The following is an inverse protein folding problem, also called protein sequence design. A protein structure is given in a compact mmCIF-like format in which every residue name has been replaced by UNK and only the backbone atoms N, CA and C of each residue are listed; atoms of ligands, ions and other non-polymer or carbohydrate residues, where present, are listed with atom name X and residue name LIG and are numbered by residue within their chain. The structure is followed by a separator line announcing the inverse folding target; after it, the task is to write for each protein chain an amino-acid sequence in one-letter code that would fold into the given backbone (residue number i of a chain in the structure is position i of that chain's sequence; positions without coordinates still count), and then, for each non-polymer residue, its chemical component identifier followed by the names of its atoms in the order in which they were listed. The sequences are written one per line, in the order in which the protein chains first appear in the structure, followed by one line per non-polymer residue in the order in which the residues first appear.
data_IF_895449520646
#
_entry.id   IF_895449520646
#
_cell.length_a   1.000
_cell.length_b   1.000
_cell.length_c   1.000
_cell.angle_alpha   90.00
_cell.angle_beta   90.00
_cell.angle_gamma   90.00
#
_symmetry.space_group_name_H-M   'P 1'
#
loop_
_entity.id
_entity.type
_entity.pdbx_description
1 polymer ?
#
# COMPACT_ATOMS: atom_id res chain seq x y z
N UNK A 1 0.69 -19.08 39.35
CA UNK A 1 -0.33 -18.54 38.04
C UNK A 1 0.53 -18.89 37.51
N UNK A 2 0.71 -20.15 36.15
CA UNK A 2 1.42 -20.34 35.39
C UNK A 2 0.60 -19.82 34.18
N UNK A 3 1.20 -18.71 33.66
CA UNK A 3 0.83 -17.79 32.11
C UNK A 3 -0.09 -19.40 31.12
N UNK A 4 -1.14 -19.48 30.28
CA UNK A 4 -1.86 -20.23 29.45
C UNK A 4 -0.64 -20.17 28.57
N UNK A 5 -0.03 -20.96 28.36
CA UNK A 5 0.56 -21.21 26.75
C UNK A 5 -0.03 -21.24 26.01
N UNK A 6 -0.61 -19.94 25.22
CA UNK A 6 -1.43 -20.51 23.94
C UNK A 6 -0.90 -21.17 23.23
N UNK A 7 -1.24 -22.33 22.98
CA UNK A 7 -0.65 -22.70 21.55
C UNK A 7 -1.01 -22.23 20.22
N UNK A 8 0.48 -21.64 19.43
CA UNK A 8 0.82 -20.96 19.10
C UNK A 8 0.35 -21.23 17.17
N UNK A 9 0.01 -22.44 17.01
CA UNK A 9 -0.80 -22.57 15.96
C UNK A 9 -2.25 -22.19 15.53
N UNK A 10 -3.50 -21.58 16.63
CA UNK A 10 -4.42 -21.70 16.66
C UNK A 10 -5.04 -20.43 15.67
N UNK A 11 -4.10 -19.32 15.56
CA UNK A 11 -4.91 -18.53 15.00
C UNK A 11 -3.67 -17.10 14.31
N UNK A 12 -4.14 -16.37 13.36
CA UNK A 12 -3.16 -15.12 13.34
C UNK A 12 -3.51 -14.02 12.94
N UNK A 13 -3.48 -12.81 13.43
CA UNK A 13 -4.18 -11.45 12.70
C UNK A 13 -3.46 -10.69 12.00
N UNK A 14 -4.16 -10.54 11.21
CA UNK A 14 -4.26 -9.08 9.96
C UNK A 14 -4.37 -7.78 10.13
N UNK A 15 -3.46 -7.27 10.54
CA UNK A 15 -3.99 -5.57 10.61
C UNK A 15 -3.97 -4.76 9.43
N UNK A 16 -5.64 -4.39 9.27
CA UNK A 16 -5.71 -3.38 8.39
C UNK A 16 -4.53 -2.22 8.78
N UNK A 17 -4.86 -1.00 8.19
CA UNK A 17 -3.72 -0.04 8.59
C UNK A 17 -4.26 1.40 8.99
N UNK A 18 -4.84 1.95 7.35
CA UNK A 18 -5.63 3.61 7.19
C UNK A 18 -6.80 3.17 8.14
N UNK A 19 -7.29 3.65 9.37
CA UNK A 19 -8.02 3.62 10.11
C UNK A 19 -8.14 2.55 11.39
N UNK A 20 -7.11 1.94 11.33
CA UNK A 20 -7.05 0.95 12.42
C UNK A 20 -5.91 0.80 13.22
N UNK A 21 -4.93 0.84 12.47
CA UNK A 21 -3.33 1.26 13.06
C UNK A 21 -3.20 2.93 13.10
N UNK A 22 -3.09 3.30 12.59
CA UNK A 22 -3.23 4.69 11.94
C UNK A 22 -4.21 5.55 11.19
N UNK A 23 -3.71 7.19 11.47
CA UNK A 23 -5.20 7.96 10.35
C UNK A 23 -3.92 9.09 10.00
N UNK A 24 -3.49 8.86 8.75
CA UNK A 24 -2.73 9.56 8.21
C UNK A 24 -1.79 9.84 8.82
N UNK A 25 -0.82 10.41 9.20
CA UNK A 25 0.45 10.88 9.87
C UNK A 25 -0.17 10.35 11.91
N UNK A 26 -1.08 10.14 12.08
CA UNK A 26 -1.38 9.92 13.55
C UNK A 26 -1.45 8.48 13.85
N UNK A 27 -0.71 8.34 14.85
CA UNK A 27 -0.82 6.96 15.48
C UNK A 27 -2.78 6.42 16.34
N UNK A 28 -3.31 6.01 16.23
CA UNK A 28 -4.41 5.18 16.62
C UNK A 28 -4.09 4.46 18.15
N UNK A 29 -5.30 5.06 18.79
CA UNK A 29 -4.60 4.94 20.22
C UNK A 29 -5.05 3.40 20.38
N UNK A 30 -4.12 2.50 21.09
CA UNK A 30 -3.87 1.06 21.25
C UNK A 30 -2.95 0.18 19.96
N UNK A 31 -3.47 1.36 19.09
CA UNK A 31 -2.71 0.04 17.44
C UNK A 31 -1.44 -0.04 17.97
N UNK A 32 -0.19 0.78 18.65
CA UNK A 32 1.02 0.14 18.93
C UNK A 32 0.94 -0.68 19.98
N UNK A 33 0.35 -0.77 20.85
CA UNK A 33 -0.07 -1.81 21.95
C UNK A 33 -0.68 -3.01 21.16
N UNK A 34 -1.65 -3.09 20.59
CA UNK A 34 -1.73 -4.06 19.69
C UNK A 34 -0.80 -4.94 19.10
N UNK A 35 -0.05 -4.00 18.24
CA UNK A 35 1.16 -4.90 17.40
C UNK A 35 1.94 -5.09 18.53
N UNK A 36 2.85 -4.50 19.61
CA UNK A 36 3.81 -4.74 20.76
C UNK A 36 3.25 -6.49 21.60
N UNK A 37 1.39 -6.46 21.75
CA UNK A 37 0.88 -7.79 22.32
C UNK A 37 1.00 -8.98 21.40
N UNK A 38 1.04 -8.88 19.93
CA UNK A 38 0.95 -9.56 19.44
C UNK A 38 2.64 -10.16 19.06
N UNK A 39 3.90 -9.42 19.20
CA UNK A 39 4.93 -9.58 19.08
C UNK A 39 5.13 -10.19 20.75
N UNK A 40 5.03 -9.77 21.64
CA UNK A 40 5.40 -10.37 23.01
C UNK A 40 4.76 -11.57 23.44
N UNK A 41 3.42 -11.92 22.48
CA UNK A 41 3.00 -13.38 22.44
C UNK A 41 3.21 -14.12 21.62
N UNK A 42 3.89 -13.89 20.82
CA UNK A 42 4.86 -14.81 19.59
C UNK A 42 3.50 -14.92 18.42
N UNK A 43 2.12 -14.33 18.50
CA UNK A 43 1.02 -14.04 17.74
C UNK A 43 1.71 -13.98 16.44
N UNK A 44 1.40 -14.62 15.52
CA UNK A 44 1.68 -14.37 14.11
C UNK A 44 1.00 -13.59 13.25
N UNK A 45 1.42 -12.26 12.86
CA UNK A 45 1.14 -11.40 12.53
C UNK A 45 1.57 -10.63 11.18
N UNK A 46 0.77 -9.76 10.46
CA UNK A 46 0.98 -9.25 8.98
C UNK A 46 0.34 -8.01 8.93
N UNK A 47 0.50 -7.63 7.96
CA UNK A 47 0.12 -5.67 8.04
C UNK A 47 -0.58 -5.66 6.55
N UNK A 48 -1.68 -5.19 6.58
CA UNK A 48 -2.40 -5.35 4.62
C UNK A 48 -3.23 -3.87 4.78
N UNK A 49 -2.44 -3.57 3.45
CA UNK A 49 -3.18 -2.69 3.46
C UNK A 49 -3.27 -1.80 1.79
N UNK A 50 -4.80 -1.60 1.23
CA UNK A 50 -5.17 -1.20 -0.28
C UNK A 50 -4.19 0.19 -0.77
N UNK A 51 -3.05 0.89 -0.06
CA UNK A 51 -2.30 1.65 -0.78
C UNK A 51 -1.33 0.64 -1.48
N UNK A 52 -1.01 1.30 -2.90
CA UNK A 52 -0.60 0.85 -3.98
C UNK A 52 0.34 1.94 -4.58
N UNK A 53 0.60 2.92 -4.02
CA UNK A 53 1.44 3.79 -4.26
C UNK A 53 2.98 3.79 -3.38
N UNK A 54 2.88 3.04 -2.58
CA UNK A 54 4.36 2.84 -1.91
C UNK A 54 4.79 1.27 -1.96
N UNK A 55 6.29 1.19 -2.53
CA UNK A 55 6.91 -0.76 -2.26
C UNK A 55 6.83 -0.51 -0.05
N UNK A 56 6.46 -2.25 -0.54
CA UNK A 56 6.03 -3.13 0.59
C UNK A 56 7.05 -2.37 1.55
N UNK A 57 8.47 -2.20 1.29
CA UNK A 57 9.82 -1.74 1.91
C UNK A 57 9.51 0.00 2.63
N UNK A 58 9.15 0.69 1.85
CA UNK A 58 8.62 2.38 2.17
C UNK A 58 7.48 2.31 2.73
N UNK A 59 6.12 1.16 2.72
CA UNK A 59 5.39 1.42 3.73
C UNK A 59 5.61 0.88 4.80
N UNK A 60 6.17 -0.02 5.54
CA UNK A 60 6.68 -0.99 6.54
C UNK A 60 7.75 0.22 7.21
N UNK A 61 8.71 1.31 6.84
CA UNK A 61 9.94 1.88 7.33
C UNK A 61 8.59 3.10 7.69
N UNK A 62 8.00 3.43 6.67
CA UNK A 62 6.98 5.14 7.35
C UNK A 62 5.97 4.24 8.69
N UNK A 63 5.44 3.43 8.33
CA UNK A 63 4.31 2.79 9.43
C UNK A 63 5.19 2.18 10.68
N UNK A 64 6.47 1.98 10.61
CA UNK A 64 7.67 1.83 11.56
C UNK A 64 7.63 3.36 12.30
N UNK A 65 8.05 3.87 11.24
CA UNK A 65 8.30 5.53 12.33
C UNK A 65 6.97 5.87 13.03
N UNK A 66 5.68 5.88 12.19
CA UNK A 66 4.31 6.31 13.04
C UNK A 66 3.90 5.53 14.37
N UNK A 67 4.15 4.51 14.45
CA UNK A 67 3.88 3.47 15.37
C UNK A 67 5.07 3.53 16.77
N UNK A 68 6.33 3.83 16.25
CA UNK A 68 7.72 3.40 17.03
C UNK A 68 7.96 2.07 17.01
N UNK A 69 7.96 1.38 16.22
CA UNK A 69 8.08 -0.01 16.74
C UNK A 69 8.50 -0.43 14.53
N UNK A 70 9.27 -1.75 15.31
CA UNK A 70 10.29 -2.20 13.64
C UNK A 70 9.38 -2.94 13.18
N UNK A 71 9.03 -2.76 11.63
CA UNK A 71 8.32 -3.49 11.12
C UNK A 71 8.77 -4.08 9.78
N UNK A 72 9.02 -5.22 9.28
CA UNK A 72 10.04 -5.29 8.23
C UNK A 72 8.99 -5.37 6.99
N UNK A 73 9.60 -4.99 5.88
CA UNK A 73 8.42 -5.44 4.24
C UNK A 73 8.46 -6.64 4.24
N UNK A 74 8.91 -7.62 4.62
CA UNK A 74 8.28 -9.12 4.14
C UNK A 74 7.00 -9.36 5.52
N UNK A 75 6.63 -8.56 5.96
CA UNK A 75 5.34 -8.24 7.05
C UNK A 75 4.27 -7.39 6.05
N UNK A 76 4.71 -6.83 5.38
CA UNK A 76 3.90 -5.76 4.82
C UNK A 76 3.02 -6.34 3.52
N UNK A 77 1.32 -6.54 3.17
CA UNK A 77 0.49 -6.11 2.11
C UNK A 77 0.64 -5.47 1.63
N UNK A 78 1.13 -5.15 0.44
CA UNK A 78 0.05 -3.81 -0.37
C UNK A 78 -1.02 -4.28 -1.18
N UNK A 79 -1.55 -3.16 -1.77
CA UNK A 79 -2.49 -3.47 -2.95
C UNK A 79 -1.83 -4.34 -4.36
N UNK A 80 -0.63 -3.90 -4.05
CA UNK A 80 0.16 -4.41 -5.65
C UNK A 80 0.70 -5.89 -5.16
N UNK A 81 1.00 -6.28 -4.00
CA UNK A 81 1.57 -7.32 -3.56
C UNK A 81 1.30 -8.94 -4.24
N UNK A 82 0.27 -9.21 -4.46
CA UNK A 82 -0.17 -10.12 -5.41
C UNK A 82 0.42 -10.23 -6.37
N UNK A 83 0.78 -9.07 -7.19
CA UNK A 83 1.07 -8.64 -8.57
C UNK A 83 2.70 -9.86 -8.57
N UNK A 84 3.18 -9.58 -7.29
CA UNK A 84 4.74 -10.46 -7.45
C UNK A 84 4.66 -12.19 -8.04
N UNK A 85 3.45 -12.95 -7.80
CA UNK A 85 3.26 -14.26 -8.17
C UNK A 85 2.10 -14.38 -9.74
N UNK A 86 2.33 -13.24 -10.40
CA UNK A 86 1.79 -13.69 -11.47
C UNK A 86 2.59 -13.97 -12.78
N UNK A 87 1.97 -14.70 -13.67
CA UNK A 87 3.19 -15.51 -14.91
C UNK A 87 3.80 -14.58 -15.40
N UNK A 88 5.01 -14.81 -15.81
CA UNK A 88 6.21 -14.32 -16.82
C UNK A 88 4.91 -13.70 -18.15
N UNK A 89 4.16 -14.32 -18.47
CA UNK A 89 3.59 -14.25 -19.68
C UNK A 89 2.88 -12.60 -19.28
N UNK A 90 1.76 -12.85 -18.26
CA UNK A 90 1.21 -11.60 -17.74
C UNK A 90 2.34 -10.43 -17.85
N UNK A 91 2.97 -10.79 -17.07
CA UNK A 91 4.21 -9.63 -17.14
C UNK A 91 4.78 -8.62 -18.01
N UNK A 92 5.18 -9.65 -19.06
CA UNK A 92 5.31 -9.03 -20.08
C UNK A 92 4.39 -8.61 -21.27
N UNK A 93 3.27 -8.73 -20.88
CA UNK A 93 1.69 -8.18 -21.58
C UNK A 93 1.66 -7.11 -20.96
N UNK A 94 0.90 -6.03 -22.08
CA UNK A 94 0.50 -4.57 -22.17
C UNK A 94 0.11 -4.13 -21.02
N UNK A 95 0.53 -3.95 -20.15
CA UNK A 95 -0.06 -2.80 -19.05
C UNK A 95 -0.58 -1.26 -18.95
N UNK A 96 -1.76 -1.09 -18.31
CA UNK A 96 -1.77 0.55 -18.42
C UNK A 96 -2.00 1.02 -16.92
N UNK A 97 -1.50 1.47 -16.77
CA UNK A 97 -1.71 2.34 -15.02
C UNK A 97 -2.28 3.59 -14.88
N UNK A 98 -3.47 3.55 -14.22
CA UNK A 98 -4.75 4.30 -13.61
C UNK A 98 -4.54 5.19 -12.87
N UNK A 99 -5.18 6.13 -12.54
CA UNK A 99 -5.25 6.78 -11.51
C UNK A 99 -4.49 8.13 -11.00
N UNK A 100 -4.07 8.55 -9.90
CA UNK A 100 -3.21 9.79 -9.34
C UNK A 100 -2.33 9.78 -9.60
N UNK A 101 -1.51 9.00 -8.91
CA UNK A 101 0.30 8.71 -9.16
C UNK A 101 0.53 7.69 -9.76
N UNK A 102 0.34 7.89 -10.89
CA UNK A 102 0.37 6.45 -12.42
C UNK A 102 2.18 6.74 -12.83
N UNK A 103 2.84 7.71 -12.22
CA UNK A 103 4.23 7.59 -12.16
C UNK A 103 5.15 6.44 -11.34
N UNK A 104 4.81 6.69 -9.97
CA UNK A 104 5.48 5.58 -8.83
C UNK A 104 4.72 4.17 -8.92
N UNK A 105 3.17 4.69 -9.43
CA UNK A 105 2.56 2.72 -9.54
C UNK A 105 3.37 1.86 -10.94
N UNK A 106 3.86 2.87 -11.91
CA UNK A 106 4.13 2.30 -13.08
C UNK A 106 5.81 1.91 -12.98
N UNK A 107 6.63 2.63 -11.99
CA UNK A 107 8.09 2.44 -11.24
C UNK A 107 7.69 0.98 -10.22
N UNK A 108 7.08 0.92 -9.69
CA UNK A 108 6.54 -0.44 -8.65
C UNK A 108 6.39 -1.42 -9.78
N UNK A 109 5.85 -1.35 -10.78
CA UNK A 109 5.57 -2.90 -11.68
C UNK A 109 6.12 -2.83 -12.44
N UNK A 110 7.56 -2.22 -12.56
CA UNK A 110 8.55 -2.29 -13.63
C UNK A 110 9.54 -3.13 -12.42
N UNK A 111 9.88 -2.54 -11.70
CA UNK A 111 10.44 -3.37 -10.25
C UNK A 111 10.28 -4.89 -10.04
N UNK A 112 8.70 -4.82 -10.15
CA UNK A 112 8.14 -6.36 -9.81
C UNK A 112 8.23 -7.36 -11.13
N UNK A 113 9.06 -6.66 -12.10
CA UNK A 113 9.48 -7.71 -13.37
C UNK A 113 8.24 -7.35 -14.16
N UNK A 114 7.27 -6.00 -14.69
CA UNK A 114 6.41 -5.82 -15.42
C UNK A 114 7.18 -5.00 -16.51
N UNK A 115 7.32 -5.49 -17.91
CA UNK A 115 7.68 -4.77 -19.34
C UNK A 115 7.23 -3.44 -19.84
N UNK A 116 6.27 -4.08 -20.69
CA UNK A 116 5.43 -3.18 -20.95
C UNK A 116 4.19 -2.25 -20.72
N UNK A 117 4.67 -1.37 -19.34
CA UNK A 117 4.25 -0.34 -18.49
C UNK A 117 4.12 0.63 -19.13
N UNK A 118 2.37 1.04 -19.19
CA UNK A 118 2.07 2.51 -19.98
C UNK A 118 1.47 3.43 -18.88
N UNK A 119 1.58 4.81 -18.59
CA UNK A 119 0.21 5.20 -17.64
C UNK A 119 -0.57 5.95 -18.53
N UNK A 120 -1.95 6.19 -17.81
CA UNK A 120 -2.78 7.41 -18.84
C UNK A 120 -2.47 8.56 -19.58
N UNK A 121 -1.72 9.38 -18.58
CA UNK A 121 -1.05 10.72 -19.32
C UNK A 121 -0.09 10.14 -20.30
N UNK A 122 0.81 9.65 -20.15
CA UNK A 122 1.24 9.08 -21.15
C UNK A 122 0.60 8.80 -22.96
N UNK A 123 -0.54 8.16 -22.80
CA UNK A 123 -1.45 7.92 -23.47
C UNK A 123 -2.35 9.01 -23.97
N UNK A 124 -2.64 9.88 -22.87
CA UNK A 124 -3.34 11.28 -23.17
C UNK A 124 -2.09 12.68 -24.01
N UNK A 125 -1.21 12.23 -23.80
CA UNK A 125 0.12 13.32 -24.45
C UNK A 125 0.13 12.92 -25.84
N UNK A 126 0.10 12.00 -26.08
CA UNK A 126 -0.01 11.23 -27.57
C UNK A 126 -0.99 11.76 -27.98
N UNK A 127 -2.02 10.91 -27.75
CA UNK A 127 -3.39 11.79 -28.56
C UNK A 127 -4.33 12.63 -27.84
N UNK A 128 -4.24 13.91 -27.63
CA UNK A 128 -4.63 14.72 -27.22
C UNK A 128 -6.27 14.78 -27.40
N UNK A 129 -6.81 14.34 -28.66
CA UNK A 129 -7.85 14.61 -28.70
C UNK A 129 -8.51 13.11 -28.46
N UNK A 130 -8.52 12.70 -27.94
CA UNK A 130 -9.31 11.38 -26.99
C UNK A 130 -9.62 11.69 -25.47
N UNK A 131 -9.12 12.72 -24.97
CA UNK A 131 -8.87 13.90 -23.93
C UNK A 131 -9.35 15.27 -23.97
N UNK A 132 -10.32 15.44 -24.16
CA UNK A 132 -10.57 17.11 -24.72
C UNK A 132 -10.66 18.04 -23.71
N UNK A 133 -10.62 17.52 -22.36
CA UNK A 133 -10.99 18.18 -21.13
C UNK A 133 -9.30 18.47 -20.40
N UNK A 134 -7.96 18.21 -21.42
CA UNK A 134 -7.07 18.71 -20.66
C UNK A 134 -6.48 19.42 -19.29
N UNK A 135 -7.10 20.71 -19.31
CA UNK A 135 -6.67 21.81 -18.24
C UNK A 135 -7.72 21.23 -16.96
N UNK A 136 -8.10 19.99 -16.71
CA UNK A 136 -8.56 19.43 -15.55
C UNK A 136 -7.44 18.40 -14.97
N UNK A 137 -6.91 17.69 -15.84
CA UNK A 137 -5.78 16.54 -15.45
C UNK A 137 -4.46 17.44 -14.52
N UNK A 138 -4.26 18.46 -14.73
CA UNK A 138 -3.32 19.06 -14.33
C UNK A 138 -3.51 19.69 -13.23
N UNK A 139 -4.43 20.32 -12.74
CA UNK A 139 -5.26 21.13 -12.04
C UNK A 139 -5.93 19.78 -10.80
N UNK A 140 -6.33 19.06 -11.35
CA UNK A 140 -7.32 17.87 -10.55
C UNK A 140 -6.20 17.37 -9.63
N UNK A 141 -5.13 17.03 -10.35
CA UNK A 141 -3.68 16.09 -9.42
C UNK A 141 -3.00 17.43 -8.32
N UNK A 142 -2.86 18.63 -8.91
CA UNK A 142 -2.63 19.78 -8.13
C UNK A 142 -3.68 20.20 -6.86
N UNK A 143 -4.65 20.14 -7.02
CA UNK A 143 -5.72 21.12 -6.06
C UNK A 143 -6.52 19.90 -5.69
N UNK A 144 -6.18 18.45 -5.57
CA UNK A 144 -7.05 17.83 -4.53
C UNK A 144 -6.08 17.64 -3.30
N UNK A 145 -6.54 18.53 -2.07
CA UNK A 145 -5.94 17.85 -0.94
C UNK A 145 -7.14 16.64 -0.33
N UNK A 146 -6.14 15.61 -0.57
CA UNK A 146 -7.05 14.63 -0.07
C UNK A 146 -7.19 15.02 1.17
N UNK A 147 -8.57 15.58 1.90
CA UNK A 147 -9.26 15.28 2.85
C UNK A 147 -9.26 14.16 3.82
N UNK A 148 -8.60 13.52 4.20
CA UNK A 148 -9.26 12.64 4.83
C UNK A 148 -9.97 12.58 6.07
N UNK A 149 -10.90 13.60 6.20
CA UNK A 149 -12.08 14.05 7.37
C UNK A 149 -13.01 13.62 6.87
N UNK A 150 -13.21 13.56 5.21
CA UNK A 150 -14.35 12.99 4.73
C UNK A 150 -15.15 11.90 4.40
N UNK A 151 -14.14 10.91 4.86
CA UNK A 151 -14.43 9.34 5.15
C UNK A 151 -14.24 9.03 6.33
N UNK A 152 -14.34 10.03 7.50
CA UNK A 152 -14.93 9.43 8.65
C UNK A 152 -16.35 9.74 8.85
#
# INVERSE_FOLDING_TARGET
MGAKVVDMEDFGVVFDIDGVLIRGKQRLKGGKEAVEYCEEYGVPHVFLTNNAMDLESVRADYLSSVLGAEIHANRMICAHTPLNDLPDEVKQGLVLVTGFSTGDVRDILLFKGFKNVHTVHEYAEKRPYLVPNKVRMRRMYSLWPINWSRWS
#
